data_IF_391159617656
#
_entry.id   IF_391159617656
#
_cell.length_a   1.000
_cell.length_b   1.000
_cell.length_c   1.000
_cell.angle_alpha   90.00
_cell.angle_beta   90.00
_cell.angle_gamma   90.00
#
_symmetry.space_group_name_H-M   'P 1'
#
loop_
_entity.id
_entity.type
_entity.pdbx_description
1 polymer ?
#
# COMPACT_ATOMS: atom_id res chain seq x y z
N UNK A 1 -17.29 -11.43 24.00
CA UNK A 1 -18.61 -11.75 23.95
C UNK A 1 -19.27 -10.03 23.59
N UNK A 2 -19.09 -9.52 22.12
CA UNK A 2 -20.17 -8.20 22.20
C UNK A 2 -21.36 -8.54 21.93
N UNK A 3 -22.08 -7.71 23.04
CA UNK A 3 -23.65 -7.55 22.59
C UNK A 3 -23.57 -6.00 22.38
N UNK A 4 -24.27 -6.22 21.13
CA UNK A 4 -24.62 -4.33 20.92
C UNK A 4 -26.25 -3.93 21.55
N UNK A 5 -26.52 -3.20 22.16
CA UNK A 5 -27.12 -2.67 22.81
C UNK A 5 -28.03 -1.05 22.07
N UNK A 6 -28.68 -1.60 21.32
CA UNK A 6 -29.39 -0.29 20.17
C UNK A 6 -30.68 -0.83 20.33
N UNK A 7 -31.97 -0.25 20.40
CA UNK A 7 -33.37 0.08 20.27
C UNK A 7 -33.40 -0.55 18.98
N UNK A 8 -33.97 -2.09 18.82
CA UNK A 8 -34.63 -2.79 17.50
C UNK A 8 -35.63 -2.07 17.08
N UNK A 9 -35.45 -1.11 16.19
CA UNK A 9 -36.55 -0.48 15.61
C UNK A 9 -36.31 -1.10 14.29
N UNK A 10 -37.53 -0.79 13.46
CA UNK A 10 -37.84 -1.27 12.17
C UNK A 10 -37.04 -0.76 10.98
N UNK A 11 -36.83 0.49 11.29
CA UNK A 11 -35.68 1.34 10.82
C UNK A 11 -34.05 1.45 11.03
N UNK A 12 -34.02 0.58 11.93
CA UNK A 12 -32.52 0.12 12.56
C UNK A 12 -32.37 -1.05 11.68
N UNK A 13 -33.21 -1.95 11.87
CA UNK A 13 -32.54 -3.54 10.99
C UNK A 13 -32.69 -3.19 9.19
N UNK A 14 -33.84 -2.54 8.62
CA UNK A 14 -33.77 -1.85 7.52
C UNK A 14 -32.58 -1.14 7.01
N UNK A 15 -31.60 -0.59 7.74
CA UNK A 15 -30.52 0.47 8.26
C UNK A 15 -28.83 -0.97 7.81
N UNK A 16 -29.39 -1.89 8.98
CA UNK A 16 -28.30 -2.79 9.03
C UNK A 16 -28.70 -3.43 7.71
N UNK A 17 -29.40 -4.24 7.39
CA UNK A 17 -30.03 -4.82 6.00
C UNK A 17 -28.95 -4.43 4.72
N UNK A 18 -29.15 -3.01 4.91
CA UNK A 18 -28.93 -2.56 3.61
C UNK A 18 -27.46 -2.16 3.50
N UNK A 19 -26.73 -2.11 5.03
CA UNK A 19 -25.57 -1.88 5.12
C UNK A 19 -24.49 -3.16 4.87
N UNK A 20 -25.00 -4.23 5.33
CA UNK A 20 -24.44 -5.38 4.92
C UNK A 20 -24.97 -6.33 3.32
N UNK A 21 -25.43 -5.49 3.09
CA UNK A 21 -25.63 -5.70 1.44
C UNK A 21 -24.93 -5.00 0.42
N UNK A 22 -24.18 -3.79 0.99
CA UNK A 22 -23.37 -2.75 0.24
C UNK A 22 -21.90 -3.05 0.86
N UNK A 23 -21.48 -4.00 1.92
CA UNK A 23 -20.37 -4.72 2.12
C UNK A 23 -20.16 -5.96 1.44
N UNK A 24 -21.09 -6.69 1.47
CA UNK A 24 -21.49 -7.74 0.52
C UNK A 24 -20.80 -7.62 -0.99
N UNK A 25 -21.42 -6.23 -1.63
CA UNK A 25 -21.13 -6.17 -3.06
C UNK A 25 -19.55 -5.05 -2.97
N UNK A 26 -18.88 -4.80 -2.24
CA UNK A 26 -17.81 -4.23 -2.11
C UNK A 26 -17.05 -4.98 -1.69
N UNK A 27 -17.17 -6.22 -1.27
CA UNK A 27 -16.30 -7.20 -0.91
C UNK A 27 -16.16 -8.30 -2.43
N UNK A 28 -17.49 -8.79 -2.24
CA UNK A 28 -17.35 -9.60 -3.46
C UNK A 28 -18.10 -9.30 -4.90
N UNK A 29 -18.36 -7.70 -4.77
CA UNK A 29 -18.77 -7.69 -6.41
C UNK A 29 -20.14 -8.24 -7.23
N UNK A 30 -20.58 -9.20 -6.13
CA UNK A 30 -21.87 -9.85 -6.40
C UNK A 30 -22.73 -9.12 -5.79
N UNK A 31 -24.39 -9.11 -6.22
CA UNK A 31 -25.65 -8.86 -5.88
C UNK A 31 -26.04 -9.58 -4.99
N UNK A 32 -26.73 -9.61 -3.89
CA UNK A 32 -27.27 -9.97 -2.52
C UNK A 32 -28.41 -11.00 -3.23
N UNK A 33 -29.04 -12.23 -3.24
CA UNK A 33 -30.37 -12.43 -3.61
C UNK A 33 -31.24 -12.62 -2.64
N UNK A 34 -32.74 -12.29 -2.60
CA UNK A 34 -33.73 -12.54 -1.79
C UNK A 34 -34.10 -13.82 -1.83
N UNK A 35 -34.36 -14.19 -1.03
CA UNK A 35 -35.15 -15.77 -0.63
C UNK A 35 -37.03 -15.48 -0.78
N UNK A 36 -37.58 -16.10 -1.14
CA UNK A 36 -38.70 -16.15 -1.46
C UNK A 36 -39.86 -15.43 -0.56
N UNK A 37 -39.35 -15.05 0.58
CA UNK A 37 -39.63 -14.18 1.69
C UNK A 37 -39.86 -12.74 1.95
N UNK A 38 -38.91 -12.47 0.78
CA UNK A 38 -37.90 -11.26 0.91
C UNK A 38 -37.07 -11.14 1.52
N UNK A 39 -36.72 -11.54 2.40
CA UNK A 39 -35.48 -12.23 2.98
C UNK A 39 -33.64 -12.37 2.76
N UNK A 40 -32.86 -11.17 2.95
CA UNK A 40 -32.02 -11.25 2.31
C UNK A 40 -30.57 -12.03 3.14
N UNK A 41 -30.31 -13.12 2.62
CA UNK A 41 -29.75 -14.56 2.88
C UNK A 41 -28.01 -14.12 2.25
N UNK A 42 -27.08 -13.59 2.70
CA UNK A 42 -25.99 -13.23 3.22
C UNK A 42 -25.08 -14.61 3.40
N UNK A 43 -24.74 -15.02 2.67
CA UNK A 43 -23.97 -16.34 3.31
C UNK A 43 -22.34 -16.30 4.08
N UNK A 44 -22.47 -15.47 4.56
CA UNK A 44 -20.67 -14.80 4.99
C UNK A 44 -20.16 -15.85 5.36
N UNK A 45 -20.62 -17.07 5.51
CA UNK A 45 -19.82 -18.36 5.79
C UNK A 45 -19.37 -19.03 4.18
N UNK A 46 -20.02 -18.98 3.52
CA UNK A 46 -19.57 -19.34 1.65
C UNK A 46 -18.78 -18.26 1.16
N UNK A 47 -18.42 -16.86 1.56
CA UNK A 47 -17.53 -15.96 1.80
C UNK A 47 -16.19 -16.76 2.17
N UNK A 48 -15.35 -17.38 1.69
CA UNK A 48 -14.21 -18.10 2.33
C UNK A 48 -13.15 -16.56 2.00
N UNK A 49 -12.88 -16.65 2.87
CA UNK A 49 -11.68 -15.22 3.06
C UNK A 49 -10.91 -14.88 1.45
N UNK A 50 -11.55 -14.12 1.29
CA UNK A 50 -10.95 -14.04 -0.35
C UNK A 50 -9.35 -13.20 -0.12
N UNK A 51 -8.92 -14.00 -1.45
CA UNK A 51 -7.38 -13.58 -1.25
C UNK A 51 -7.55 -12.26 -1.77
N UNK A 52 -6.56 -11.17 -1.35
CA UNK A 52 -6.76 -10.44 -1.62
C UNK A 52 -6.77 -9.64 -2.86
N UNK A 53 -7.81 -9.42 -3.54
CA UNK A 53 -8.18 -8.60 -4.82
C UNK A 53 -7.92 -7.27 -5.17
N UNK A 54 -7.52 -7.21 -6.04
CA UNK A 54 -7.05 -5.84 -6.66
C UNK A 54 -8.26 -5.18 -6.72
N UNK A 55 -8.23 -3.83 -6.28
CA UNK A 55 -9.34 -3.17 -6.04
C UNK A 55 -9.47 -1.86 -6.43
N UNK A 56 -7.98 -1.35 -7.41
CA UNK A 56 -8.12 -0.48 -7.85
C UNK A 56 -7.78 -0.97 -9.80
N UNK A 57 -8.01 0.36 -10.32
CA UNK A 57 -8.19 0.27 -11.83
C UNK A 57 -6.57 -0.34 -12.25
N UNK A 58 -6.81 -1.05 -13.53
CA UNK A 58 -5.29 -1.14 -13.88
C UNK A 58 -5.18 0.62 -14.36
N UNK A 59 -3.76 0.77 -14.40
CA UNK A 59 -2.55 2.06 -14.66
C UNK A 59 -2.81 2.04 -16.11
N UNK A 60 -3.52 3.06 -17.19
CA UNK A 60 -3.43 3.47 -18.16
C UNK A 60 -2.07 3.43 -18.78
N UNK A 61 -1.36 2.99 -20.10
CA UNK A 61 -0.26 3.07 -20.16
C UNK A 61 0.36 5.19 -20.24
N UNK A 62 -0.16 5.57 -20.17
CA UNK A 62 0.09 7.07 -19.85
C UNK A 62 -0.01 7.61 -18.77
N UNK A 63 -0.49 7.07 -17.87
CA UNK A 63 0.10 7.03 -16.37
C UNK A 63 1.08 6.35 -16.27
N UNK A 64 1.21 5.66 -16.84
CA UNK A 64 2.56 4.78 -16.60
C UNK A 64 3.86 4.72 -16.64
N UNK A 65 3.72 5.95 -17.75
CA UNK A 65 4.66 7.11 -18.86
C UNK A 65 5.29 7.99 -17.98
N UNK A 66 4.22 8.77 -17.40
CA UNK A 66 4.11 9.73 -15.94
C UNK A 66 4.67 9.15 -14.86
N UNK A 67 4.55 8.20 -14.49
CA UNK A 67 5.13 7.48 -13.20
C UNK A 67 6.17 7.35 -13.74
N UNK A 68 6.86 6.42 -14.49
CA UNK A 68 8.50 6.50 -15.25
C UNK A 68 9.03 7.44 -14.19
N UNK A 69 8.62 8.39 -15.17
CA UNK A 69 8.98 9.90 -14.89
C UNK A 69 9.59 10.83 -13.95
N UNK A 70 8.68 10.73 -13.10
CA UNK A 70 8.95 10.85 -11.80
C UNK A 70 9.71 9.78 -10.50
N UNK A 71 9.94 8.60 -11.44
CA UNK A 71 10.37 7.16 -10.43
C UNK A 71 12.00 7.50 -11.12
N UNK A 72 12.44 8.35 -12.07
CA UNK A 72 13.38 8.48 -12.38
C UNK A 72 14.03 9.60 -11.75
N UNK A 73 13.53 10.38 -11.64
CA UNK A 73 14.13 11.43 -10.77
C UNK A 73 13.60 11.43 -9.31
N UNK A 74 13.07 10.92 -9.02
CA UNK A 74 13.64 10.58 -7.32
C UNK A 74 14.12 9.66 -6.91
N UNK A 75 14.93 8.74 -8.18
CA UNK A 75 16.06 7.82 -8.11
C UNK A 75 17.33 8.49 -7.75
N UNK A 76 17.45 9.48 -9.30
CA UNK A 76 18.57 10.59 -8.96
C UNK A 76 18.73 11.27 -7.79
N UNK A 77 17.35 11.52 -7.51
CA UNK A 77 17.48 12.77 -5.69
C UNK A 77 17.25 11.86 -4.99
N UNK A 78 17.84 10.47 -4.52
CA UNK A 78 16.90 9.42 -3.67
C UNK A 78 17.77 10.37 -2.07
N UNK A 79 18.27 10.78 -1.77
CA UNK A 79 18.38 11.44 -0.39
C UNK A 79 17.95 12.99 -0.15
N UNK A 80 16.89 12.63 -1.10
CA UNK A 80 15.91 13.83 -0.45
C UNK A 80 14.27 13.09 -0.64
N UNK A 81 13.07 14.14 0.52
CA UNK A 81 11.81 13.61 0.63
C UNK A 81 11.62 13.84 -1.15
N UNK A 82 10.86 13.35 -1.65
CA UNK A 82 10.05 13.34 -3.27
C UNK A 82 8.47 13.30 -2.92
N UNK A 83 7.80 13.73 -3.51
CA UNK A 83 6.64 14.14 -3.84
C UNK A 83 5.93 13.55 -5.16
N UNK A 84 5.21 12.37 -5.11
CA UNK A 84 4.68 11.85 -6.01
C UNK A 84 3.54 13.10 -6.46
N UNK A 85 3.00 13.44 -7.66
CA UNK A 85 1.75 13.82 -8.43
C UNK A 85 1.07 12.27 -9.18
N UNK A 86 0.16 11.81 -8.59
CA UNK A 86 -0.78 11.24 -8.96
C UNK A 86 -2.42 11.45 -9.61
N UNK A 87 -2.18 12.40 -10.93
CA UNK A 87 -3.38 12.39 -11.85
C UNK A 87 -4.09 13.80 -10.73
N UNK A 88 -3.29 14.64 -10.06
CA UNK A 88 -3.78 15.69 -9.20
C UNK A 88 -3.19 16.10 -7.51
N UNK A 89 -3.34 14.47 -7.76
CA UNK A 89 -2.99 13.70 -5.79
C UNK A 89 -1.63 13.61 -5.59
N UNK A 90 -1.36 14.85 -4.42
CA UNK A 90 0.16 14.66 -4.10
C UNK A 90 0.12 13.72 -3.01
N UNK A 91 1.47 13.06 -3.01
CA UNK A 91 1.91 12.07 -1.90
C UNK A 91 3.62 12.24 -1.88
N UNK A 92 3.69 12.62 -0.59
CA UNK A 92 5.30 12.74 -0.70
C UNK A 92 5.62 11.23 0.36
N UNK A 93 6.94 11.01 -0.02
CA UNK A 93 8.08 10.06 0.22
C UNK A 93 9.25 9.86 1.02
N UNK A 94 9.43 9.39 1.81
CA UNK A 94 10.82 9.95 2.75
C UNK A 94 11.58 9.33 2.21
N UNK A 95 13.02 10.01 2.38
CA UNK A 95 14.37 9.81 1.41
C UNK A 95 15.06 8.53 1.92
N UNK A 96 15.77 8.06 0.81
CA UNK A 96 16.05 6.97 1.23
C UNK A 96 17.82 6.93 1.63
N UNK A 97 17.74 6.83 3.49
CA UNK A 97 19.30 6.53 3.66
C UNK A 97 19.97 6.05 2.90
N UNK A 98 21.33 6.75 2.87
CA UNK A 98 22.67 6.56 2.34
C UNK A 98 23.03 5.06 2.69
N UNK A 99 23.09 4.00 1.71
CA UNK A 99 24.08 2.70 1.89
C UNK A 99 25.28 3.87 2.22
N UNK A 100 26.20 2.96 2.91
CA UNK A 100 27.25 3.55 3.46
C UNK A 100 28.31 3.25 2.10
N UNK A 101 27.91 2.10 1.72
CA UNK A 101 28.52 1.34 0.83
C UNK A 101 27.72 2.35 -1.28
N UNK A 102 28.40 3.23 -1.42
CA UNK A 102 28.55 3.94 -2.60
C UNK A 102 28.83 3.04 -3.75
N UNK A 103 29.68 2.26 -3.39
CA UNK A 103 30.24 1.52 -4.76
C UNK A 103 29.49 -0.04 -5.22
N UNK A 104 28.72 -0.71 -4.38
CA UNK A 104 28.04 -2.02 -4.66
C UNK A 104 26.95 -1.82 -5.59
N UNK A 105 27.25 -2.46 -7.30
CA UNK A 105 26.12 -3.47 -7.77
C UNK A 105 25.29 -3.54 -7.08
N UNK A 106 23.69 -2.93 -7.90
CA UNK A 106 22.08 -3.71 -7.28
C UNK A 106 22.48 -4.76 -6.83
N UNK A 107 22.26 -5.15 -5.59
CA UNK A 107 22.07 -6.90 -4.98
C UNK A 107 21.08 -7.22 -6.12
N UNK A 108 21.24 -8.37 -6.63
CA UNK A 108 20.65 -9.43 -7.84
C UNK A 108 19.54 -9.76 -6.88
N UNK A 109 18.69 -9.32 -7.92
CA UNK A 109 17.09 -10.20 -7.32
C UNK A 109 16.05 -10.55 -8.78
N UNK A 110 15.39 -11.53 -8.06
CA UNK A 110 14.46 -12.69 -9.17
C UNK A 110 13.28 -11.11 -10.10
N UNK A 111 13.42 -10.76 -8.86
CA UNK A 111 12.05 -9.69 -9.74
C UNK A 111 12.35 -7.90 -10.33
N UNK A 112 13.56 -8.27 -10.00
CA UNK A 112 14.45 -6.73 -10.56
C UNK A 112 14.90 -7.11 -11.37
N UNK A 113 15.21 -5.20 -12.40
CA UNK A 113 15.93 -5.82 -14.02
C UNK A 113 17.46 -5.29 -13.12
N UNK A 114 18.35 -6.48 -13.76
CA UNK A 114 20.06 -5.79 -13.75
C UNK A 114 20.43 -4.60 -13.88
N UNK A 115 20.16 -4.21 -14.59
CA UNK A 115 20.96 -3.13 -15.14
C UNK A 115 20.17 -1.60 -14.77
N UNK A 116 19.89 -1.45 -13.10
CA UNK A 116 19.43 -0.76 -12.29
C UNK A 116 20.67 0.30 -11.31
N UNK A 117 20.10 1.62 -11.02
CA UNK A 117 20.61 2.32 -9.63
C UNK A 117 21.12 1.71 -8.51
N UNK A 118 21.84 1.69 -7.97
CA UNK A 118 22.49 0.54 -6.60
C UNK A 118 21.31 0.74 -5.36
N UNK A 119 20.96 2.24 -5.27
CA UNK A 119 19.73 2.61 -4.39
C UNK A 119 18.56 2.02 -4.47
N UNK A 120 18.13 1.12 -5.71
CA UNK A 120 16.94 0.71 -6.32
C UNK A 120 16.68 -0.98 -5.95
N UNK A 121 15.88 -0.88 -4.32
CA UNK A 121 15.48 -2.37 -4.01
C UNK A 121 13.87 -2.37 -4.09
N UNK A 122 13.46 -3.76 -3.00
CA UNK A 122 12.22 -3.94 -3.23
C UNK A 122 11.48 -3.07 -2.14
N UNK A 123 11.89 -2.76 -1.01
CA UNK A 123 11.72 -1.89 0.48
C UNK A 123 11.42 -0.23 -0.31
N UNK A 124 12.32 0.33 -1.43
CA UNK A 124 12.39 1.12 -1.85
C UNK A 124 11.05 1.40 -2.91
N UNK A 125 10.92 0.51 -3.91
CA UNK A 125 9.61 0.01 -4.99
C UNK A 125 8.21 -0.42 -3.94
N UNK A 126 8.14 -0.80 -3.32
CA UNK A 126 7.15 -0.86 -2.18
C UNK A 126 6.53 0.30 -1.32
N UNK A 127 7.58 0.92 -0.95
CA UNK A 127 7.37 2.65 -0.65
C UNK A 127 6.59 3.27 -1.51
N UNK A 128 6.72 3.30 -3.22
CA UNK A 128 6.59 3.89 -3.87
C UNK A 128 5.24 3.48 -4.04
N UNK A 129 5.06 2.12 -3.97
CA UNK A 129 3.57 1.76 -4.38
C UNK A 129 2.61 1.91 -3.64
N UNK A 130 2.84 1.63 -1.90
CA UNK A 130 2.32 2.56 -1.32
C UNK A 130 1.57 3.84 -0.76
N UNK A 131 2.73 4.70 -1.34
CA UNK A 131 2.14 6.23 -1.40
C UNK A 131 1.39 6.31 -2.81
N UNK A 132 1.28 5.61 -3.84
CA UNK A 132 0.92 5.69 -4.77
C UNK A 132 -1.00 5.21 -4.50
N UNK A 133 -1.12 4.30 -3.55
CA UNK A 133 -2.38 3.97 -3.41
C UNK A 133 -3.59 5.21 -3.10
N UNK A 134 -4.81 5.29 -3.68
CA UNK A 134 -5.93 5.74 -3.68
C UNK A 134 -6.40 6.53 -2.46
N UNK A 135 -6.20 7.74 -1.88
CA UNK A 135 -6.19 7.86 -0.05
C UNK A 135 -5.23 7.15 0.54
N UNK A 136 -4.38 6.65 -0.11
CA UNK A 136 -2.63 6.09 1.21
C UNK A 136 -3.39 4.66 1.62
N UNK A 137 -4.78 4.48 0.80
CA UNK A 137 -5.30 3.33 1.83
C UNK A 137 -4.99 2.01 0.27
N UNK A 138 -4.75 0.51 1.07
CA UNK A 138 -5.59 -0.18 0.00
C UNK A 138 -5.39 -1.91 0.54
N UNK A 139 -5.01 -2.63 -0.65
CA UNK A 139 -5.02 -4.13 0.05
C UNK A 139 -3.43 -4.63 -0.53
N UNK A 140 -2.78 -5.84 -0.08
CA UNK A 140 -1.70 -5.86 -0.90
C UNK A 140 -1.44 -6.15 -1.95
N UNK A 141 -2.71 -6.56 -2.55
CA UNK A 141 -3.03 -6.93 -4.30
C UNK A 141 -2.72 -5.64 -4.87
N UNK A 142 -3.23 -4.39 -3.92
CA UNK A 142 -3.37 -3.65 -4.95
C UNK A 142 -1.68 -2.97 -5.35
N UNK A 143 -0.76 -2.88 -3.72
CA UNK A 143 0.85 -2.47 -3.82
C UNK A 143 1.46 -3.21 -4.98
N UNK A 144 0.65 -4.86 -5.12
CA UNK A 144 1.86 -5.57 -5.79
C UNK A 144 1.35 -5.05 -7.53
N UNK A 145 0.26 -4.56 -7.54
CA UNK A 145 -0.08 -4.10 -8.62
C UNK A 145 0.22 -2.76 -8.90
N UNK A 146 0.19 -1.60 -8.26
CA UNK A 146 1.36 -0.92 -8.22
C UNK A 146 2.64 -0.78 -8.37
N UNK A 147 2.89 -2.03 -8.19
CA UNK A 147 4.85 -2.39 -8.25
C UNK A 147 4.53 -3.00 -9.04
N UNK A 148 4.09 -3.42 -9.53
CA UNK A 148 4.14 -3.80 -11.42
C UNK A 148 4.26 -3.01 -12.90
N UNK A 149 4.28 -1.66 -12.22
CA UNK A 149 4.31 -0.01 -13.17
C UNK A 149 5.33 0.25 -12.89
N UNK A 150 6.50 0.06 -12.01
CA UNK A 150 7.53 0.36 -12.15
C UNK A 150 8.62 -0.62 -13.16
N UNK A 151 9.55 0.52 -13.88
CA UNK A 151 10.17 0.27 -14.76
C UNK A 151 11.45 -0.74 -14.65
N UNK A 152 11.30 -0.67 -13.18
CA UNK A 152 12.71 -1.47 -12.70
C UNK A 152 12.09 -2.90 -11.90
N UNK A 153 10.80 -3.53 -12.23
CA UNK A 153 10.76 -5.05 -12.18
C UNK A 153 10.49 -5.48 -13.55
N UNK A 154 11.04 -6.67 -13.60
CA UNK A 154 10.88 -7.83 -14.86
C UNK A 154 9.58 -7.76 -15.45
N UNK A 155 9.53 -7.31 -16.88
CA UNK A 155 8.27 -8.01 -16.79
C UNK A 155 7.89 -9.32 -17.25
N UNK A 156 6.61 -9.53 -16.98
CA UNK A 156 5.63 -10.61 -17.08
C UNK A 156 5.98 -11.59 -15.36
N UNK A 157 6.44 -11.05 -14.47
CA UNK A 157 6.88 -11.14 -13.11
C UNK A 157 5.19 -12.04 -12.56
N UNK A 158 5.40 -13.26 -11.69
CA UNK A 158 4.28 -13.92 -11.04
C UNK A 158 3.89 -13.14 -10.67
N UNK A 159 2.11 -12.98 -10.60
CA UNK A 159 1.79 -12.16 -9.53
C UNK A 159 1.23 -13.10 -7.89
N UNK A 160 1.98 -14.00 -7.53
CA UNK A 160 2.10 -15.02 -6.33
C UNK A 160 3.58 -14.70 -6.04
N UNK A 161 4.06 -14.79 -6.63
CA UNK A 161 5.64 -14.43 -6.47
C UNK A 161 5.51 -13.12 -6.25
N UNK A 162 5.03 -11.88 -6.55
CA UNK A 162 4.66 -10.18 -6.37
C UNK A 162 3.80 -10.15 -4.96
N UNK A 163 2.95 -10.93 -5.09
CA UNK A 163 2.64 -11.04 -3.64
C UNK A 163 3.27 -11.32 -2.16
N UNK A 164 3.98 -12.46 -2.73
CA UNK A 164 4.89 -12.87 -1.79
C UNK A 164 5.97 -12.04 -1.00
N UNK A 165 6.53 -11.50 -1.94
CA UNK A 165 7.74 -10.72 -1.92
C UNK A 165 7.30 -9.01 -1.07
N UNK A 166 5.69 -8.79 -1.69
CA UNK A 166 5.10 -7.70 -1.19
C UNK A 166 4.93 -7.93 -0.10
N UNK A 167 4.36 -8.98 0.52
CA UNK A 167 3.94 -8.95 1.82
C UNK A 167 5.22 -8.92 3.01
N UNK A 168 6.40 -9.76 2.37
CA UNK A 168 7.47 -9.33 3.61
C UNK A 168 8.37 -8.63 3.45
N UNK A 169 8.06 -7.60 1.87
CA UNK A 169 8.39 -6.08 2.31
C UNK A 169 7.98 -5.24 3.19
N UNK A 170 5.97 -5.05 3.39
CA UNK A 170 5.22 -4.28 3.98
C UNK A 170 5.19 -5.03 5.46
N UNK A 171 5.89 -5.80 5.88
CA UNK A 171 6.58 -6.02 6.93
C UNK A 171 7.61 -5.70 7.63
N UNK A 172 8.79 -5.73 6.41
CA UNK A 172 9.73 -5.15 7.22
C UNK A 172 9.75 -2.94 7.02
N UNK A 173 8.80 -3.03 6.07
CA UNK A 173 8.59 -1.58 6.67
C UNK A 173 8.02 -0.91 7.12
N UNK A 174 6.73 -1.64 8.24
CA UNK A 174 6.02 -1.27 9.43
C UNK A 174 7.08 -1.51 10.51
N UNK A 175 7.97 -2.24 10.22
CA UNK A 175 8.57 -2.46 11.25
C UNK A 175 10.47 -1.67 11.50
N UNK A 176 10.19 -0.54 10.69
CA UNK A 176 11.32 0.60 10.53
C UNK A 176 10.47 1.31 11.55
N UNK A 177 11.53 1.99 12.18
CA UNK A 177 12.02 2.98 13.29
C UNK A 177 11.09 4.23 12.86
N UNK A 178 11.08 4.57 11.75
CA UNK A 178 10.06 5.76 10.93
C UNK A 178 9.22 4.71 10.43
N UNK A 179 7.94 4.07 10.24
CA UNK A 179 7.26 2.91 9.59
C UNK A 179 6.57 3.86 8.31
N UNK A 180 6.98 3.51 7.22
CA UNK A 180 5.92 4.71 6.42
C UNK A 180 4.89 3.78 5.61
N UNK A 181 3.99 2.71 6.44
CA UNK A 181 3.20 2.30 6.25
C UNK A 181 2.08 1.14 7.58
N UNK A 182 1.34 1.28 7.84
CA UNK A 182 0.90 0.30 9.13
C UNK A 182 -0.36 -0.42 8.24
N UNK A 183 -0.32 -1.89 9.01
CA UNK A 183 -1.47 -2.82 8.61
C UNK A 183 -3.05 -2.73 9.73
N UNK A 184 -4.13 -2.04 9.23
CA UNK A 184 -5.24 -1.83 10.27
C UNK A 184 -5.78 -3.16 9.78
N UNK A 185 -5.68 -3.96 10.80
CA UNK A 185 -5.92 -5.65 11.46
C UNK A 185 -7.48 -5.37 11.23
N UNK A 186 -8.50 -4.64 11.51
CA UNK A 186 -9.70 -4.75 11.61
C UNK A 186 -10.54 -4.36 10.29
N UNK A 187 -9.64 -3.90 9.32
CA UNK A 187 -9.96 -3.38 7.87
C UNK A 187 -9.89 -4.28 7.07
N UNK A 188 -8.47 -4.73 7.73
CA UNK A 188 -7.20 -5.93 6.72
C UNK A 188 -6.89 -5.08 5.41
N UNK A 189 -6.54 -3.69 5.33
CA UNK A 189 -5.86 -2.85 4.87
C UNK A 189 -4.66 -2.07 5.16
N UNK A 190 -4.12 -1.90 4.36
CA UNK A 190 -2.14 -0.86 4.04
C UNK A 190 -2.99 0.12 4.39
N UNK A 191 -2.54 1.09 4.77
CA UNK A 191 -2.55 2.27 5.09
C UNK A 191 -1.07 3.06 4.75
N UNK A 192 -1.06 4.33 4.03
CA UNK A 192 0.23 4.85 3.91
C UNK A 192 0.37 6.23 4.92
N UNK A 193 1.23 5.71 5.63
CA UNK A 193 0.89 6.96 6.80
C UNK A 193 1.95 8.52 6.52
N UNK A 194 2.80 8.24 5.66
CA UNK A 194 3.74 9.54 5.22
C UNK A 194 2.88 10.66 4.14
N UNK A 195 1.47 10.12 3.92
CA UNK A 195 1.16 11.07 2.79
C UNK A 195 0.98 12.56 2.65
N UNK A 196 0.36 12.59 4.21
CA UNK A 196 0.10 14.20 4.84
C UNK A 196 1.40 15.07 5.11
N UNK A 197 2.31 13.93 5.35
CA UNK A 197 3.98 14.60 5.92
C UNK A 197 4.59 16.12 5.08
N UNK A 198 5.19 16.98 5.55
CA UNK A 198 5.66 17.99 4.94
C UNK A 198 7.38 17.37 4.77
N UNK A 199 8.39 18.18 3.90
CA UNK A 199 9.83 17.68 4.04
C UNK A 199 10.55 18.09 5.17
N UNK A 200 9.86 19.22 6.09
CA UNK A 200 10.46 19.29 6.90
C UNK A 200 10.01 18.25 8.74
N UNK A 201 8.91 17.80 8.25
CA UNK A 201 8.63 16.61 8.88
C UNK A 201 10.03 15.57 8.91
N UNK A 202 10.74 15.32 8.02
CA UNK A 202 11.33 14.50 7.70
C UNK A 202 13.30 15.07 7.86
N UNK A 203 13.18 16.21 7.69
CA UNK A 203 14.23 17.38 8.56
C UNK A 203 14.51 16.84 9.93
N UNK A 204 13.35 17.10 10.63
CA UNK A 204 13.04 17.01 12.34
C UNK A 204 13.65 16.07 12.49
N UNK A 205 13.24 14.63 11.88
CA UNK A 205 13.49 12.80 12.43
C UNK A 205 15.40 13.15 12.25
N UNK A 206 15.59 13.65 11.22
CA UNK A 206 17.42 13.57 11.14
C UNK A 206 18.51 14.16 12.48
N UNK A 207 17.58 15.08 12.70
CA UNK A 207 18.31 15.86 13.81
C UNK A 207 18.42 15.19 14.88
N UNK A 208 17.74 14.30 15.41
CA UNK A 208 17.25 13.98 17.19
C UNK A 208 18.40 12.43 17.09
N UNK A 209 19.29 12.11 15.94
CA UNK A 209 19.87 11.01 16.40
C UNK A 209 20.95 11.18 16.86
N UNK A 210 21.79 12.81 17.27
CA UNK A 210 23.26 13.01 17.46
C UNK A 210 23.34 13.33 19.17
N UNK A 211 22.19 12.78 20.08
CA UNK A 211 22.60 12.93 20.98
C UNK A 211 22.44 11.50 22.28
N UNK A 212 23.04 10.86 22.08
CA UNK A 212 23.68 9.91 23.32
C UNK A 212 24.71 8.95 22.73
N UNK A 213 26.31 9.54 23.48
CA UNK A 213 27.27 8.95 23.89
C UNK A 213 28.26 10.16 23.93
N UNK A 214 28.36 10.48 25.32
CA UNK A 214 29.10 11.26 25.67
C UNK A 214 28.90 11.17 27.00
N UNK A 215 29.34 10.23 28.06
CA UNK A 215 29.36 9.83 29.44
C UNK A 215 30.11 8.36 29.95
N UNK A 216 31.14 8.49 29.87
CA UNK A 216 31.79 7.92 30.87
C UNK A 216 33.06 6.99 30.49
#
# INVERSE_FOLDING_TARGET
MWKWKEPMDSTYNSRLESLEQLFYFTVTRKKVNTDETGKISIPFNLIKQQKCKVTIPETSPYAVDLFHAQERERFENCNKPYIFDIQGVKSIVAPLKKSSNTSLRAREHALLIENRPGQINLLSLIRNAAARLPGGVGTRADVAQLMKDSQYVKPGSSDNKLNQVVSGALDRLQSASDPPVNYDQDQKLWIYLHRLRTEEDFAAEEEGDDDFDNDE
#
